data_IF_824561653389
#
_entry.id   IF_824561653389
#
_cell.length_a   1.000
_cell.length_b   1.000
_cell.length_c   1.000
_cell.angle_alpha   90.00
_cell.angle_beta   90.00
_cell.angle_gamma   90.00
#
_symmetry.space_group_name_H-M   'P 1'
#
loop_
_entity.id
_entity.type
_entity.pdbx_description
1 polymer ?
#
# COMPACT_ATOMS: atom_id res chain seq x y z
N UNK A 1 20.07 -44.15 52.19
CA UNK A 1 20.52 -43.56 51.40
C UNK A 1 20.65 -43.92 49.74
N UNK A 2 19.40 -42.61 49.68
CA UNK A 2 19.54 -42.71 47.62
C UNK A 2 19.02 -41.21 47.27
N UNK A 3 20.40 -41.42 46.88
CA UNK A 3 20.73 -40.22 45.88
C UNK A 3 19.75 -39.60 44.74
N UNK A 4 19.11 -38.81 44.83
CA UNK A 4 18.12 -38.15 43.73
C UNK A 4 18.80 -37.16 42.75
N UNK A 5 18.93 -37.56 41.59
CA UNK A 5 19.47 -36.95 40.74
C UNK A 5 18.56 -36.02 40.11
N UNK A 6 18.91 -34.58 40.01
CA UNK A 6 17.72 -33.26 39.30
C UNK A 6 18.74 -33.13 38.20
N UNK A 7 17.75 -33.77 37.39
CA UNK A 7 18.06 -33.30 35.93
C UNK A 7 17.57 -31.64 35.49
N UNK A 8 18.21 -30.65 35.41
CA UNK A 8 17.92 -29.50 34.91
C UNK A 8 18.09 -29.29 33.54
N UNK A 9 16.95 -29.36 33.12
CA UNK A 9 16.66 -29.17 31.71
C UNK A 9 17.00 -27.26 31.44
N UNK A 10 17.83 -27.78 30.12
CA UNK A 10 18.33 -25.92 30.26
C UNK A 10 17.12 -25.66 28.59
N UNK A 11 16.33 -24.39 29.06
CA UNK A 11 15.34 -24.26 28.04
C UNK A 11 16.23 -23.24 26.87
N UNK A 12 16.61 -23.81 25.93
CA UNK A 12 17.65 -22.67 24.83
C UNK A 12 15.95 -22.07 24.36
N UNK A 13 15.88 -20.81 24.78
CA UNK A 13 15.17 -20.12 24.58
C UNK A 13 15.78 -19.70 22.84
N UNK A 14 15.20 -19.82 22.13
CA UNK A 14 15.50 -19.15 20.56
C UNK A 14 15.16 -17.63 20.43
N UNK A 15 16.41 -17.31 20.86
CA UNK A 15 16.38 -15.55 20.34
C UNK A 15 15.99 -15.30 19.14
N UNK A 16 14.91 -14.85 18.31
CA UNK A 16 14.88 -14.25 16.87
C UNK A 16 15.76 -12.76 17.15
N UNK A 17 17.21 -13.08 16.79
CA UNK A 17 17.76 -12.08 16.14
C UNK A 17 17.38 -11.05 15.32
N UNK A 18 16.86 -9.98 15.88
CA UNK A 18 16.43 -8.59 14.81
C UNK A 18 17.93 -8.47 13.87
N UNK A 19 17.71 -9.23 13.03
CA UNK A 19 19.13 -8.46 11.82
C UNK A 19 19.14 -7.16 12.34
N UNK A 20 20.51 -7.20 12.06
CA UNK A 20 21.86 -5.95 12.46
C UNK A 20 20.62 -4.52 11.76
N UNK A 21 20.16 -3.61 12.50
CA UNK A 21 20.11 -2.55 11.98
C UNK A 21 20.93 -1.95 11.33
N UNK A 22 21.10 -1.87 9.79
CA UNK A 22 22.54 -0.86 9.66
C UNK A 22 21.85 0.51 9.84
N UNK A 23 23.20 0.48 10.98
CA UNK A 23 23.35 2.10 11.77
C UNK A 23 23.09 3.01 11.12
N UNK A 24 21.90 3.53 11.10
CA UNK A 24 21.28 4.36 10.05
C UNK A 24 21.92 5.78 10.37
N UNK A 25 22.36 6.50 9.26
CA UNK A 25 23.73 8.10 9.55
C UNK A 25 22.63 8.74 10.98
N UNK A 26 24.06 9.51 11.71
CA UNK A 26 23.45 10.21 12.21
C UNK A 26 23.48 12.09 12.14
N UNK A 27 22.45 12.75 12.32
CA UNK A 27 22.91 13.92 11.60
C UNK A 27 23.77 15.17 12.81
N UNK A 28 24.69 15.73 12.50
CA UNK A 28 25.44 16.52 12.60
C UNK A 28 24.12 17.88 13.43
N UNK A 29 24.57 18.63 14.23
CA UNK A 29 23.87 19.55 15.13
C UNK A 29 23.97 20.81 14.14
N UNK A 30 22.76 21.28 14.00
CA UNK A 30 22.54 22.83 13.11
C UNK A 30 21.01 23.31 12.67
N UNK A 31 20.69 23.84 12.45
CA UNK A 31 19.63 24.75 12.12
C UNK A 31 18.31 23.39 12.01
N UNK A 32 17.50 23.93 12.94
CA UNK A 32 16.11 23.04 13.26
C UNK A 32 15.51 22.86 11.91
N UNK A 33 14.50 21.54 11.53
CA UNK A 33 14.37 21.57 10.41
C UNK A 33 12.87 21.10 10.33
N UNK A 34 11.72 21.93 10.34
CA UNK A 34 10.41 21.12 10.76
C UNK A 34 9.68 20.57 9.15
N UNK A 35 9.09 19.43 8.97
CA UNK A 35 8.66 18.68 7.76
C UNK A 35 7.03 18.41 7.95
N UNK A 36 6.28 18.99 7.23
CA UNK A 36 5.02 18.54 7.73
C UNK A 36 5.11 17.37 6.22
N UNK A 37 4.27 16.08 6.77
CA UNK A 37 4.28 14.87 6.21
C UNK A 37 2.61 14.56 6.91
N UNK A 38 1.95 14.48 5.09
CA UNK A 38 0.69 13.80 5.21
C UNK A 38 1.02 12.16 4.65
N UNK A 39 0.24 11.27 5.30
CA UNK A 39 1.07 9.88 4.72
C UNK A 39 -0.05 8.79 4.72
N UNK A 40 -0.95 8.35 5.98
CA UNK A 40 -1.58 7.25 5.46
C UNK A 40 -3.24 7.64 5.88
N UNK A 41 -4.27 6.85 5.01
CA UNK A 41 -5.77 7.22 4.74
C UNK A 41 -6.16 7.73 6.56
N UNK A 42 -5.75 6.88 7.24
CA UNK A 42 -6.43 6.65 8.28
C UNK A 42 -5.39 6.27 9.69
N UNK A 43 -5.59 7.18 10.91
CA UNK A 43 -4.57 6.93 12.16
C UNK A 43 -4.21 5.46 12.60
N UNK A 44 -5.55 4.77 12.57
CA UNK A 44 -5.30 2.93 12.57
C UNK A 44 -4.95 2.24 11.81
N UNK A 45 -4.47 2.89 10.72
CA UNK A 45 -3.76 1.82 9.93
C UNK A 45 -2.26 1.75 10.77
N UNK A 46 -1.76 0.00 10.38
CA UNK A 46 -0.68 -0.28 10.83
C UNK A 46 0.48 0.48 10.11
N UNK A 47 0.28 0.49 8.95
CA UNK A 47 1.34 1.47 8.26
C UNK A 47 1.69 2.62 8.96
N UNK A 48 0.80 3.49 9.62
CA UNK A 48 1.17 4.57 10.38
C UNK A 48 1.52 4.29 11.49
N UNK A 49 0.44 3.74 12.50
CA UNK A 49 1.06 2.99 13.82
C UNK A 49 2.32 2.48 14.68
N UNK A 50 3.14 1.67 13.38
CA UNK A 50 3.80 0.85 13.51
C UNK A 50 5.08 0.78 12.66
N UNK A 51 5.01 2.25 11.33
CA UNK A 51 5.90 2.19 10.65
C UNK A 51 6.27 4.29 10.69
N UNK A 52 5.41 4.47 10.24
CA UNK A 52 5.50 6.50 9.89
C UNK A 52 5.95 7.03 11.80
N UNK A 53 4.94 6.62 12.44
CA UNK A 53 5.30 7.30 13.91
C UNK A 53 6.55 6.44 14.85
N UNK A 54 6.96 5.80 14.40
CA UNK A 54 8.25 5.13 15.07
C UNK A 54 9.84 5.20 14.30
N UNK A 55 9.09 4.93 13.39
CA UNK A 55 10.56 5.35 11.81
C UNK A 55 10.70 6.58 11.77
N UNK A 56 9.75 7.11 10.67
CA UNK A 56 9.51 8.78 10.30
C UNK A 56 9.59 9.25 10.58
N UNK A 57 8.63 9.99 12.00
CA UNK A 57 8.53 10.78 13.09
C UNK A 57 9.47 10.36 14.01
N UNK A 58 9.49 9.65 15.42
CA UNK A 58 9.93 9.20 16.21
C UNK A 58 11.86 8.99 15.93
N UNK A 59 11.79 8.07 14.63
CA UNK A 59 13.53 7.78 14.55
C UNK A 59 14.04 8.78 14.20
N UNK A 60 13.33 9.41 13.32
CA UNK A 60 14.17 10.74 12.54
C UNK A 60 14.33 11.62 13.63
N UNK A 61 13.40 11.82 14.63
CA UNK A 61 13.73 12.99 15.74
C UNK A 61 14.94 12.48 16.59
N UNK A 62 15.04 11.10 16.78
CA UNK A 62 16.11 10.60 17.83
C UNK A 62 17.10 10.45 17.29
N UNK A 63 17.25 10.12 15.54
CA UNK A 63 18.79 10.15 14.97
C UNK A 63 19.66 11.17 14.54
N UNK A 64 18.26 13.13 14.66
CA UNK A 64 19.03 13.75 14.14
C UNK A 64 19.40 14.97 15.53
N UNK A 65 18.90 13.80 16.51
CA UNK A 65 18.92 14.76 18.06
C UNK A 65 18.27 15.59 18.21
N UNK A 66 17.11 16.11 17.55
CA UNK A 66 15.97 16.56 17.55
C UNK A 66 16.10 17.82 16.08
N UNK A 67 17.05 17.62 15.45
CA UNK A 67 17.31 18.99 14.46
C UNK A 67 16.10 18.39 13.27
N UNK A 68 15.45 17.37 13.00
CA UNK A 68 14.89 17.29 11.89
C UNK A 68 13.73 16.83 13.02
N UNK A 69 12.14 17.42 12.84
CA UNK A 69 10.96 17.16 13.41
C UNK A 69 9.98 16.93 12.35
N UNK A 70 9.37 15.87 12.17
CA UNK A 70 8.48 14.94 11.38
C UNK A 70 6.59 15.76 11.60
N UNK A 71 6.23 16.58 11.28
CA UNK A 71 4.73 16.45 11.94
C UNK A 71 4.25 15.90 11.23
N UNK A 72 3.43 14.56 11.39
CA UNK A 72 2.79 13.41 10.39
C UNK A 72 1.06 14.35 10.94
N UNK A 73 0.25 13.79 9.69
CA UNK A 73 -1.03 13.93 9.92
C UNK A 73 -1.08 12.63 8.81
N UNK A 74 -2.91 12.49 9.12
CA UNK A 74 -3.40 11.47 8.04
C UNK A 74 -4.59 11.88 7.17
N UNK A 75 -4.77 11.36 6.38
CA UNK A 75 -6.06 11.96 5.23
C UNK A 75 -7.21 12.42 5.84
N UNK A 76 -7.92 11.41 6.67
CA UNK A 76 -8.75 11.83 7.71
C UNK A 76 -8.31 12.88 8.36
N UNK A 77 -7.49 13.26 9.08
CA UNK A 77 -7.33 14.51 10.28
C UNK A 77 -7.36 15.71 8.85
N UNK A 78 -7.12 15.62 7.66
CA UNK A 78 -6.87 16.48 6.92
C UNK A 78 -8.00 16.85 6.25
N UNK A 79 -8.99 15.70 6.10
CA UNK A 79 -10.25 15.81 5.41
C UNK A 79 -9.78 15.63 3.80
N UNK A 80 -9.04 14.78 3.41
CA UNK A 80 -8.49 14.43 2.19
C UNK A 80 -8.76 13.20 1.79
N UNK A 81 -9.54 12.97 0.47
CA UNK A 81 -9.68 11.98 -0.39
C UNK A 81 -8.31 11.32 -0.72
N UNK A 82 -7.38 11.69 -0.92
CA UNK A 82 -5.95 11.25 -1.71
C UNK A 82 -5.44 11.82 -2.85
N UNK A 83 -6.71 11.87 -3.42
CA UNK A 83 -5.84 12.46 -4.92
C UNK A 83 -5.19 13.88 -5.05
N UNK A 84 -5.54 14.59 -3.66
CA UNK A 84 -4.63 16.09 -3.51
C UNK A 84 -3.64 15.80 -3.34
N UNK A 85 -3.11 14.78 -2.81
CA UNK A 85 -1.52 14.74 -2.59
C UNK A 85 -0.43 15.35 -3.80
N UNK A 86 -0.65 14.72 -4.68
CA UNK A 86 0.55 15.59 -5.09
C UNK A 86 0.56 17.22 -5.39
N UNK A 87 -0.65 17.47 -5.74
CA UNK A 87 -1.18 18.92 -5.44
C UNK A 87 -0.66 19.85 -4.49
N UNK A 88 -0.83 19.40 -3.06
CA UNK A 88 -0.21 19.56 -1.67
C UNK A 88 1.54 19.11 -1.84
N UNK A 89 2.08 18.84 -2.27
CA UNK A 89 3.41 18.75 -2.28
C UNK A 89 4.10 19.73 -2.94
N UNK A 90 3.17 19.62 -4.63
CA UNK A 90 3.98 20.36 -5.41
C UNK A 90 3.68 21.45 -5.16
N UNK A 91 3.01 22.16 -4.26
CA UNK A 91 2.60 23.53 -3.57
C UNK A 91 3.05 23.75 -2.72
N UNK A 92 4.12 22.71 -1.95
CA UNK A 92 5.05 23.34 -0.84
C UNK A 92 4.12 23.17 0.28
N UNK A 93 2.53 22.78 0.56
CA UNK A 93 1.65 23.25 2.00
C UNK A 93 2.13 21.68 2.20
N UNK A 94 2.90 20.99 2.05
CA UNK A 94 3.30 20.01 2.86
C UNK A 94 4.85 19.71 2.26
N UNK A 95 5.88 19.60 2.80
CA UNK A 95 6.86 19.11 2.30
C UNK A 95 7.29 17.57 1.86
N UNK A 96 6.31 16.56 2.56
CA UNK A 96 6.12 14.98 2.39
C UNK A 96 4.25 14.75 2.22
N UNK A 97 4.08 14.09 0.94
CA UNK A 97 2.67 13.46 1.05
C UNK A 97 2.90 11.83 0.60
N UNK A 98 2.00 11.10 1.07
CA UNK A 98 2.07 10.18 0.76
C UNK A 98 0.59 9.51 0.01
N UNK A 99 0.25 8.73 -0.68
CA UNK A 99 -0.70 7.90 -1.12
C UNK A 99 -0.41 7.31 -1.96
N UNK A 100 -1.47 6.12 -2.31
CA UNK A 100 -1.41 4.83 -3.12
C UNK A 100 -1.31 5.65 -4.70
N UNK A 101 -0.59 5.08 -5.41
CA UNK A 101 0.58 5.53 -6.59
C UNK A 101 -1.08 5.71 -7.67
N UNK A 102 -1.94 4.73 -8.22
CA UNK A 102 -2.93 4.62 -8.44
C UNK A 102 -3.96 5.73 -8.47
N UNK A 103 -4.07 5.86 -7.28
CA UNK A 103 -5.02 7.01 -6.76
C UNK A 103 -4.25 8.49 -7.58
N UNK A 104 -2.66 8.36 -7.25
CA UNK A 104 -1.76 9.77 -7.56
C UNK A 104 -1.68 10.00 -9.15
N UNK A 105 -2.16 8.54 -9.85
CA UNK A 105 -1.91 9.08 -11.64
C UNK A 105 -2.20 9.74 -12.39
N UNK A 106 -3.90 10.40 -11.78
CA UNK A 106 -4.51 11.46 -12.43
C UNK A 106 -3.56 12.61 -13.19
N UNK A 107 -2.75 13.21 -12.52
CA UNK A 107 -1.99 14.07 -13.57
C UNK A 107 -0.03 13.41 -13.77
N UNK A 108 -0.52 12.18 -13.78
CA UNK A 108 0.96 11.36 -13.70
C UNK A 108 0.90 10.05 -13.86
N UNK A 109 0.48 9.65 -15.23
CA UNK A 109 -0.13 7.86 -15.86
C UNK A 109 0.66 7.23 -15.63
N UNK A 110 1.83 7.11 -15.93
CA UNK A 110 2.99 5.89 -15.00
C UNK A 110 2.92 5.63 -13.86
N UNK A 111 2.24 6.10 -12.69
CA UNK A 111 2.46 5.64 -11.52
C UNK A 111 1.05 4.89 -11.18
N UNK A 112 0.32 4.62 -12.31
CA UNK A 112 -0.47 3.55 -12.25
C UNK A 112 -0.42 2.11 -13.00
N UNK A 113 1.02 2.41 -13.85
CA UNK A 113 1.27 1.27 -14.42
C UNK A 113 2.14 0.32 -13.35
N UNK A 114 2.47 0.78 -12.43
CA UNK A 114 3.24 0.17 -11.22
C UNK A 114 2.61 -0.75 -10.71
N UNK A 115 1.32 -1.02 -10.33
CA UNK A 115 0.21 -2.05 -9.69
C UNK A 115 -0.78 -2.07 -10.21
N UNK A 116 -0.70 -2.11 -11.48
CA UNK A 116 -2.27 -2.28 -12.52
C UNK A 116 -2.86 -3.66 -11.95
N UNK A 117 -4.32 -3.47 -11.87
CA UNK A 117 -5.38 -4.92 -11.26
C UNK A 117 -5.02 -6.09 -11.79
N UNK A 118 -4.60 -7.06 -11.22
CA UNK A 118 -4.07 -8.65 -11.67
C UNK A 118 -2.44 -8.27 -12.37
N UNK A 119 -2.03 -7.38 -11.94
CA UNK A 119 -0.51 -7.64 -12.58
C UNK A 119 0.31 -8.74 -11.89
N UNK A 120 0.80 -8.30 -10.84
CA UNK A 120 1.86 -8.85 -9.74
C UNK A 120 0.83 -10.07 -9.23
N UNK A 121 1.15 -11.58 -9.12
CA UNK A 121 0.39 -12.59 -8.07
C UNK A 121 0.80 -12.53 -6.79
N UNK A 122 2.08 -12.08 -6.31
CA UNK A 122 2.70 -12.04 -5.41
C UNK A 122 3.47 -10.31 -4.75
N UNK A 123 3.49 -10.13 -3.48
CA UNK A 123 3.96 -8.98 -3.15
C UNK A 123 5.62 -9.08 -3.38
N UNK A 124 6.67 -10.00 -3.94
CA UNK A 124 7.86 -9.40 -4.26
C UNK A 124 7.80 -9.16 -6.13
N UNK A 125 7.16 -9.91 -6.54
CA UNK A 125 7.36 -9.28 -8.49
C UNK A 125 6.19 -7.78 -7.94
N UNK A 126 5.71 -7.56 -7.07
CA UNK A 126 5.33 -6.05 -7.12
C UNK A 126 6.18 -5.00 -6.52
N UNK A 127 7.22 -5.05 -5.55
CA UNK A 127 8.01 -4.95 -4.87
C UNK A 127 9.17 -4.67 -6.26
N UNK A 128 9.83 -5.52 -6.75
CA UNK A 128 10.33 -5.54 -8.27
C UNK A 128 10.06 -5.21 -9.31
N UNK A 129 8.75 -4.77 -9.14
CA UNK A 129 7.73 -3.80 -10.86
C UNK A 129 8.26 -2.34 -9.76
N UNK A 130 8.02 -1.98 -8.59
CA UNK A 130 8.08 -0.74 -8.09
C UNK A 130 9.34 -0.30 -8.30
N UNK A 131 9.84 -0.91 -7.66
CA UNK A 131 12.03 -0.74 -7.48
C UNK A 131 12.48 -0.46 -8.76
N UNK A 132 11.89 -0.98 -10.36
CA UNK A 132 12.48 -1.17 -11.59
C UNK A 132 11.84 0.10 -12.49
N UNK A 133 10.27 0.42 -11.88
CA UNK A 133 9.51 1.26 -12.11
C UNK A 133 9.82 3.07 -11.98
N UNK A 134 10.66 2.79 -10.65
CA UNK A 134 10.95 4.53 -10.30
C UNK A 134 12.01 5.31 -10.53
N UNK A 135 13.24 4.89 -11.34
CA UNK A 135 13.52 5.84 -12.22
C UNK A 135 12.63 6.30 -13.26
N UNK A 136 12.01 6.14 -13.90
CA UNK A 136 10.95 6.40 -14.75
C UNK A 136 9.85 7.46 -14.38
N UNK A 137 9.43 6.65 -13.67
CA UNK A 137 7.94 7.51 -12.69
C UNK A 137 8.72 8.92 -12.33
N UNK A 138 10.33 8.78 -11.83
CA UNK A 138 10.60 10.21 -11.17
C UNK A 138 10.73 11.38 -12.26
N UNK A 139 11.21 10.72 -13.66
CA UNK A 139 11.75 11.82 -14.80
C UNK A 139 10.01 12.65 -14.95
N UNK A 140 8.89 11.48 -14.75
CA UNK A 140 7.63 12.53 -15.14
C UNK A 140 7.51 13.25 -13.86
N UNK A 141 7.55 12.96 -12.56
CA UNK A 141 6.83 13.69 -11.59
C UNK A 141 8.33 14.59 -11.19
N UNK A 142 8.78 15.07 -11.73
CA UNK A 142 10.17 15.96 -11.54
C UNK A 142 9.55 17.26 -12.33
N UNK A 143 8.98 17.26 -13.77
CA UNK A 143 8.14 17.66 -14.34
C UNK A 143 6.97 18.50 -13.51
N UNK A 144 6.49 17.91 -12.46
CA UNK A 144 5.73 18.32 -11.45
C UNK A 144 6.07 19.11 -10.62
N UNK A 145 7.35 19.00 -10.19
CA UNK A 145 7.68 19.52 -9.01
C UNK A 145 7.70 18.48 -7.61
N UNK A 146 7.66 17.49 -8.04
CA UNK A 146 7.60 16.26 -7.05
C UNK A 146 8.81 15.04 -7.22
N UNK A 147 8.54 14.67 -5.92
CA UNK A 147 9.70 13.05 -6.32
C UNK A 147 9.42 11.83 -5.36
N UNK A 148 9.43 11.11 -5.97
CA UNK A 148 9.37 9.84 -4.91
C UNK A 148 10.54 9.70 -4.55
N UNK A 149 10.21 9.30 -3.37
CA UNK A 149 11.87 8.95 -2.44
C UNK A 149 11.50 7.69 -1.13
N UNK A 150 10.14 6.99 -1.50
CA UNK A 150 10.16 5.82 -0.57
C UNK A 150 8.59 4.90 -1.83
N UNK A 151 8.77 3.83 -1.78
CA UNK A 151 7.55 2.88 -2.17
C UNK A 151 6.86 1.75 -1.18
N UNK A 152 5.72 1.34 -1.00
CA UNK A 152 5.67 0.45 -0.16
C UNK A 152 4.25 0.27 -0.77
N UNK A 153 3.86 -1.50 -0.26
CA UNK A 153 2.63 -2.11 -0.25
C UNK A 153 1.75 -1.42 0.63
N UNK A 154 0.47 -1.58 0.80
CA UNK A 154 -1.11 -2.38 1.64
C UNK A 154 -1.19 -3.55 1.43
N UNK A 155 -1.48 -4.03 2.13
CA UNK A 155 -1.75 -5.64 2.35
C UNK A 155 -2.29 -5.85 1.07
N UNK A 156 -2.49 -7.05 0.60
CA UNK A 156 -3.00 -7.72 -0.97
C UNK A 156 -4.50 -7.18 -0.68
N UNK A 157 -5.02 -6.48 -1.81
CA UNK A 157 -6.21 -5.45 -2.14
C UNK A 157 -7.02 -6.50 -2.59
N UNK A 158 -7.87 -7.06 -1.62
CA UNK A 158 -9.67 -8.10 -1.91
C UNK A 158 -10.33 -7.35 -1.91
N UNK A 159 -11.54 -8.44 -2.19
CA UNK A 159 -12.57 -7.83 -2.31
C UNK A 159 -13.45 -7.81 -0.87
N UNK A 160 -14.11 -6.92 -0.16
CA UNK A 160 -14.86 -7.36 0.76
C UNK A 160 -16.23 -6.79 0.15
N UNK A 161 -17.52 -7.90 0.26
CA UNK A 161 -19.15 -7.66 0.05
C UNK A 161 -19.93 -7.87 1.23
N UNK A 162 -20.92 -7.05 1.29
CA UNK A 162 -21.88 -6.63 2.56
C UNK A 162 -22.78 -7.92 1.93
N UNK A 163 -23.04 -9.17 1.05
CA UNK A 163 -23.88 -10.29 0.50
C UNK A 163 -23.21 -11.04 0.10
N UNK A 164 -23.40 -12.55 0.07
CA UNK A 164 -22.38 -13.75 -0.34
C UNK A 164 -21.90 -13.44 -1.69
N UNK A 165 -21.09 -13.65 -1.62
CA UNK A 165 -20.33 -14.53 -3.18
C UNK A 165 -19.39 -15.51 -3.17
N UNK A 166 -19.06 -15.78 -4.62
CA UNK A 166 -18.37 -17.49 -3.94
C UNK A 166 -17.26 -17.34 -5.26
N UNK A 167 -17.05 -16.56 -6.37
CA UNK A 167 -16.69 -16.09 -7.70
C UNK A 167 -16.36 -14.78 -8.09
N UNK A 168 -15.54 -14.43 -8.84
CA UNK A 168 -15.30 -13.19 -9.78
C UNK A 168 -16.81 -12.71 -10.69
N UNK A 169 -17.32 -13.94 -10.63
CA UNK A 169 -18.71 -14.02 -11.95
C UNK A 169 -19.92 -13.26 -10.77
N UNK A 170 -19.47 -13.44 -9.75
CA UNK A 170 -20.87 -13.25 -8.43
C UNK A 170 -20.51 -11.33 -8.34
N UNK A 171 -20.05 -10.77 -8.97
CA UNK A 171 -19.72 -9.65 -9.05
C UNK A 171 -20.95 -9.08 -9.69
N UNK A 172 -20.84 -9.53 -11.14
CA UNK A 172 -21.53 -8.63 -12.02
C UNK A 172 -22.62 -8.48 -11.31
N UNK A 173 -23.24 -6.94 -12.02
CA UNK A 173 -23.86 -6.05 -11.47
C UNK A 173 -23.89 -5.17 -10.09
N UNK A 174 -23.26 -6.04 -9.18
CA UNK A 174 -22.94 -5.30 -8.21
C UNK A 174 -22.17 -3.96 -8.18
N UNK A 175 -22.27 -2.56 -7.43
CA UNK A 175 -21.70 -1.50 -7.21
C UNK A 175 -20.58 -1.94 -6.41
N UNK A 176 -19.31 -2.07 -7.19
CA UNK A 176 -18.10 -1.71 -6.15
C UNK A 176 -17.46 -0.51 -6.30
N UNK A 177 -17.09 -0.31 -4.69
CA UNK A 177 -16.06 0.78 -4.74
C UNK A 177 -14.55 0.91 -4.75
N UNK A 178 -13.89 1.12 -5.89
CA UNK A 178 -12.65 1.77 -6.08
C UNK A 178 -11.95 2.40 -6.07
N UNK A 179 -10.49 2.83 -6.02
CA UNK A 179 -9.70 3.97 -6.08
C UNK A 179 -8.62 4.10 -7.21
N UNK A 180 -8.94 3.28 -8.38
CA UNK A 180 -7.98 3.84 -9.37
C UNK A 180 -8.50 3.40 -10.80
N UNK A 181 -7.86 4.04 -11.62
CA UNK A 181 -8.12 3.26 -13.13
C UNK A 181 -8.50 1.99 -13.79
N UNK A 182 -7.21 1.69 -12.98
CA UNK A 182 -6.88 -0.46 -13.68
C UNK A 182 -8.32 -1.23 -12.79
N UNK A 183 -8.44 -0.33 -11.50
CA UNK A 183 -9.17 -1.26 -10.83
C UNK A 183 -10.62 -1.02 -11.61
N UNK A 184 -11.25 -0.09 -12.22
CA UNK A 184 -12.25 0.51 -12.90
C UNK A 184 -12.66 -0.70 -14.16
N UNK A 185 -11.27 -0.55 -14.77
CA UNK A 185 -11.06 -1.10 -15.92
C UNK A 185 -11.68 -2.97 -15.66
N UNK A 186 -10.99 -3.45 -14.25
CA UNK A 186 -10.92 -4.85 -14.20
C UNK A 186 -12.35 -4.90 -13.68
N UNK A 187 -13.14 -4.45 -12.70
CA UNK A 187 -14.23 -4.97 -12.35
C UNK A 187 -15.66 -3.94 -13.56
N UNK A 188 -15.39 -3.35 -14.25
CA UNK A 188 -16.30 -3.08 -15.58
C UNK A 188 -16.05 -4.16 -16.53
N UNK A 189 -14.99 -4.98 -16.66
CA UNK A 189 -15.17 -6.59 -17.92
C UNK A 189 -15.79 -7.72 -17.07
N UNK A 190 -15.62 -7.73 -15.60
CA UNK A 190 -16.80 -8.39 -14.99
C UNK A 190 -18.03 -7.88 -15.05
N UNK A 191 -18.45 -7.15 -15.37
CA UNK A 191 -20.24 -6.32 -15.21
C UNK A 191 -20.06 -5.75 -13.89
N UNK A 192 -19.66 -5.60 -13.56
CA UNK A 192 -19.96 -4.89 -12.05
C UNK A 192 -19.84 -3.55 -12.46
N UNK A 193 -20.14 -2.61 -11.34
CA UNK A 193 -20.64 -1.28 -11.27
C UNK A 193 -19.51 -0.34 -10.62
N UNK A 194 -18.57 0.07 -11.09
CA UNK A 194 -17.40 0.60 -10.26
C UNK A 194 -17.53 2.33 -10.10
N UNK A 195 -17.56 2.26 -8.64
CA UNK A 195 -17.45 3.78 -8.06
C UNK A 195 -16.30 4.05 -7.37
N UNK A 196 -15.93 5.11 -7.44
CA UNK A 196 -14.89 5.71 -6.92
C UNK A 196 -15.04 6.58 -5.96
N UNK A 197 -14.71 5.82 -4.51
CA UNK A 197 -15.05 6.75 -3.40
C UNK A 197 -14.05 6.88 -2.47
N UNK A 198 -13.24 8.17 -2.08
CA UNK A 198 -12.30 7.79 -0.99
C UNK A 198 -12.08 7.19 0.42
N UNK A 199 -11.10 6.86 0.55
CA UNK A 199 -10.97 5.05 1.49
C UNK A 199 -11.40 5.77 2.99
N UNK A 200 -11.55 6.52 3.38
CA UNK A 200 -11.97 7.42 5.04
C UNK A 200 -13.63 7.31 4.85
N UNK A 201 -14.22 7.44 3.66
CA UNK A 201 -15.79 7.34 3.71
C UNK A 201 -16.50 6.04 3.19
N UNK A 202 -15.20 4.92 2.88
CA UNK A 202 -15.85 3.75 2.58
C UNK A 202 -16.60 3.08 3.82
N UNK A 203 -16.71 2.94 5.05
CA UNK A 203 -17.34 2.62 6.06
C UNK A 203 -19.07 2.92 5.52
N UNK A 204 -19.22 4.39 5.92
CA UNK A 204 -20.74 4.69 5.61
C UNK A 204 -20.84 4.29 4.64
N UNK A 205 -20.39 3.80 3.14
CA UNK A 205 -20.93 3.38 1.80
C UNK A 205 -21.36 2.07 2.07
N UNK A 206 -20.70 1.77 2.58
CA UNK A 206 -21.35 0.17 2.56
C UNK A 206 -22.24 -0.09 3.70
N UNK A 207 -21.94 0.54 4.75
CA UNK A 207 -22.97 0.73 5.89
C UNK A 207 -24.58 1.14 5.42
N UNK A 208 -24.38 2.21 4.63
CA UNK A 208 -25.82 2.84 3.50
C UNK A 208 -25.92 1.91 3.02
N UNK A 209 -25.52 1.33 2.26
CA UNK A 209 -25.74 0.13 0.84
C UNK A 209 -25.63 1.29 -0.32
N UNK A 210 -24.56 2.34 -0.50
CA UNK A 210 -24.35 2.84 -1.36
C UNK A 210 -23.48 2.08 -2.67
N UNK A 211 -22.50 1.24 -1.66
CA UNK A 211 -22.20 0.06 -2.51
C UNK A 211 -22.36 -0.93 -2.00
N UNK A 212 -21.90 -2.31 -2.76
CA UNK A 212 -22.92 -3.64 -2.31
C UNK A 212 -21.08 -4.21 -1.79
N UNK A 213 -20.33 -4.30 -2.69
CA UNK A 213 -18.76 -4.08 -2.10
C UNK A 213 -18.24 -3.07 -2.23
N UNK A 214 -16.36 -3.19 -1.50
CA UNK A 214 -15.48 -2.37 -1.79
C UNK A 214 -14.36 -3.14 -2.15
N UNK A 215 -12.66 -2.91 -2.61
CA UNK A 215 -11.75 -3.27 -2.96
C UNK A 215 -11.30 -2.74 -1.55
N UNK A 216 -10.18 -3.33 -0.75
CA UNK A 216 -9.05 -2.66 -0.19
C UNK A 216 -7.90 -3.55 0.20
N UNK A 217 -7.17 -3.15 0.89
CA UNK A 217 -6.54 -4.19 1.66
C UNK A 217 -6.86 -5.21 2.36
N UNK A 218 -6.80 -6.45 2.74
CA UNK A 218 -7.25 -7.54 3.52
C UNK A 218 -6.69 -6.83 5.14
N UNK A 219 -5.74 -6.56 5.14
CA UNK A 219 -5.81 -5.76 6.86
C UNK A 219 -6.39 -4.68 7.27
N UNK A 220 -5.90 -3.72 6.07
CA UNK A 220 -6.86 -2.48 6.09
C UNK A 220 -7.79 -2.43 6.30
N UNK A 221 -9.16 -3.22 5.46
CA UNK A 221 -10.10 -3.29 5.80
C UNK A 221 -10.94 -3.68 7.33
N UNK A 222 -10.05 -4.33 7.92
CA UNK A 222 -9.88 -4.38 9.59
C UNK A 222 -9.79 -3.28 10.42
N UNK A 223 -8.68 -2.70 9.80
CA UNK A 223 -8.55 -1.25 10.76
C UNK A 223 -9.33 -0.61 10.38
N UNK A 224 -9.77 -0.25 9.34
CA UNK A 224 -11.36 0.54 9.32
C UNK A 224 -12.56 -0.54 9.66
N UNK A 225 -12.62 -0.87 9.99
CA UNK A 225 -14.11 -2.01 10.71
C UNK A 225 -15.17 -2.47 9.79
N UNK A 226 -14.72 -2.54 8.48
CA UNK A 226 -15.07 -3.26 7.59
C UNK A 226 -16.23 -4.59 7.55
N UNK A 227 -15.40 -5.51 8.63
CA UNK A 227 -16.33 -6.57 9.31
C UNK A 227 -17.22 -6.31 9.81
N UNK A 228 -17.94 -5.00 10.36
CA UNK A 228 -18.83 -4.76 10.98
C UNK A 228 -20.21 -4.34 9.89
N UNK A 229 -19.50 -4.34 8.33
CA UNK A 229 -20.70 -3.71 7.48
C UNK A 229 -20.21 -4.70 6.65
N UNK A 230 -19.80 -5.57 6.02
CA UNK A 230 -19.46 -6.48 5.47
C UNK A 230 -19.72 -8.24 6.17
N UNK A 231 -19.76 -8.93 4.87
CA UNK A 231 -19.90 -10.70 5.35
C UNK A 231 -19.00 -11.60 4.84
N UNK A 232 -18.66 -10.87 3.85
CA UNK A 232 -17.81 -11.81 3.04
C UNK A 232 -16.31 -11.21 2.34
N UNK A 233 -15.43 -12.45 2.60
CA UNK A 233 -13.85 -11.17 2.25
C UNK A 233 -12.96 -12.40 1.29
N UNK A 234 -12.73 -11.93 0.02
CA UNK A 234 -11.87 -12.87 -0.81
C UNK A 234 -10.63 -12.98 -0.24
N UNK A 235 -9.70 -13.99 -0.51
CA UNK A 235 -8.76 -14.23 -0.48
C UNK A 235 -7.51 -13.79 -2.25
N UNK A 236 -8.33 -13.95 -2.92
CA UNK A 236 -7.37 -13.25 -4.48
C UNK A 236 -6.63 -11.68 -3.89
N UNK A 237 -5.76 -11.88 -4.13
CA UNK A 237 -5.16 -10.59 -4.43
C UNK A 237 -5.30 -10.05 -5.88
N UNK A 238 -5.68 -8.42 -5.70
CA UNK A 238 -6.06 -8.57 -6.65
C UNK A 238 -4.91 -6.87 -7.52
N UNK A 239 -4.23 -6.47 -6.32
CA UNK A 239 -3.73 -5.77 -6.71
C UNK A 239 -2.78 -5.24 -5.06
N UNK A 240 -1.65 -4.42 -4.86
CA UNK A 240 -0.91 -4.08 -4.09
C UNK A 240 -1.12 -3.18 -3.16
N UNK A 241 -2.12 -2.11 -4.04
CA UNK A 241 -2.27 -0.98 -3.64
C UNK A 241 -0.47 0.10 -3.62
N UNK A 242 0.41 -0.29 -4.36
CA UNK A 242 1.78 -0.29 -4.16
C UNK A 242 1.28 1.68 -4.09
N UNK A 243 2.30 2.18 -2.59
CA UNK A 243 1.86 3.73 -2.38
C UNK A 243 3.25 4.34 -2.39
N UNK A 244 3.54 5.62 -2.58
CA UNK A 244 4.65 6.03 -2.09
C UNK A 244 4.67 7.24 -1.45
N UNK A 245 6.05 7.47 -1.17
CA UNK A 245 6.34 9.22 -0.39
C UNK A 245 7.08 10.04 -1.37
N UNK A 246 6.35 11.39 -1.73
CA UNK A 246 6.49 12.52 -2.79
C UNK A 246 6.94 12.86 -1.59
N UNK A 247 7.89 13.92 -2.25
CA UNK A 247 8.59 14.95 -1.68
C UNK A 247 8.74 16.45 -2.63
N UNK A 248 8.45 17.65 -2.17
CA UNK A 248 8.46 18.77 -3.35
C UNK A 248 9.70 18.89 -3.14
N UNK A 249 10.13 18.68 -4.71
CA UNK A 249 11.23 18.72 -5.34
C UNK A 249 11.84 20.19 -5.51
N UNK A 250 11.34 20.99 -5.03
CA UNK A 250 12.19 22.39 -4.83
C UNK A 250 13.12 22.54 -3.34
N UNK A 251 12.04 21.99 -2.24
CA UNK A 251 12.19 22.21 -1.19
C UNK A 251 13.04 20.43 -0.34
N UNK A 252 13.52 19.59 -1.68
CA UNK A 252 14.60 18.52 -1.27
C UNK A 252 15.67 18.98 -1.90
N UNK A 253 15.67 19.13 -3.27
CA UNK A 253 17.03 20.13 -3.62
C UNK A 253 17.57 21.39 -2.72
N UNK A 254 16.59 22.08 -2.07
CA UNK A 254 17.55 22.87 -0.78
C UNK A 254 17.75 22.04 -0.02
N UNK A 255 17.49 21.31 0.57
CA UNK A 255 18.53 20.35 1.58
C UNK A 255 19.88 20.69 1.72
N UNK A 256 20.51 20.74 3.20
CA UNK A 256 21.84 20.11 2.97
C UNK A 256 22.30 19.26 2.64
N UNK A 257 23.29 18.61 1.60
CA UNK A 257 23.89 17.44 1.27
C UNK A 257 23.15 16.29 2.33
N UNK A 258 24.29 16.60 3.77
CA UNK A 258 23.92 15.56 4.95
C UNK A 258 22.36 15.59 5.47
N UNK A 259 21.42 16.45 5.30
CA UNK A 259 20.48 16.36 5.92
C UNK A 259 19.65 15.13 4.80
N UNK A 260 19.87 15.55 3.25
CA UNK A 260 19.14 14.64 2.33
C UNK A 260 19.90 13.23 2.19
N UNK A 261 21.04 13.33 2.90
CA UNK A 261 21.66 11.75 2.90
C UNK A 261 21.09 11.40 3.79
N UNK A 262 20.88 11.73 4.78
CA UNK A 262 20.19 11.47 5.96
C UNK A 262 18.54 11.18 6.21
N UNK A 263 17.61 12.30 5.02
CA UNK A 263 16.50 11.81 4.74
C UNK A 263 16.20 10.42 3.85
N UNK A 264 17.15 10.37 2.86
CA UNK A 264 17.13 9.36 1.57
C UNK A 264 17.53 7.97 2.72
N UNK A 265 18.55 8.14 3.66
CA UNK A 265 18.73 6.69 4.39
C UNK A 265 17.06 6.25 4.96
N UNK A 266 16.40 7.42 6.25
CA UNK A 266 15.37 6.95 6.69
C UNK A 266 14.44 6.53 5.76
N UNK A 267 14.34 7.58 4.80
CA UNK A 267 13.11 6.71 3.58
C UNK A 267 13.18 5.69 3.55
N UNK A 268 14.31 5.12 2.95
CA UNK A 268 14.81 3.65 2.55
C UNK A 268 14.60 2.95 4.11
N UNK A 269 14.95 3.13 4.88
CA UNK A 269 14.44 2.54 6.09
C UNK A 269 12.79 2.02 6.28
N UNK A 270 11.93 3.17 5.86
CA UNK A 270 10.65 3.02 5.73
C UNK A 270 10.50 2.33 5.24
N UNK A 271 10.56 2.77 4.17
CA UNK A 271 10.52 1.57 2.84
C UNK A 271 10.52 -0.02 3.02
N UNK A 272 11.26 -0.62 3.51
CA UNK A 272 11.61 -1.66 3.88
C UNK A 272 10.83 -2.42 5.00
N UNK A 273 10.58 -1.44 6.33
CA UNK A 273 9.78 -1.81 7.07
C UNK A 273 8.03 -2.18 6.71
N UNK A 274 7.90 -1.29 6.12
CA UNK A 274 6.52 -0.84 5.24
C UNK A 274 5.90 -2.65 4.59
N UNK A 275 7.68 -2.66 3.24
CA UNK A 275 7.34 -4.17 2.57
C UNK A 275 7.19 -4.94 3.50
N UNK A 276 7.96 -5.40 4.15
CA UNK A 276 7.72 -6.26 5.48
C UNK A 276 6.13 -6.34 6.30
N UNK A 277 5.93 -5.19 6.49
CA UNK A 277 4.69 -5.08 6.90
C UNK A 277 3.66 -5.18 6.11
N UNK A 278 3.44 -4.86 5.02
CA UNK A 278 2.47 -5.52 3.92
C UNK A 278 2.22 -6.58 3.40
N UNK A 279 3.68 -8.08 3.63
CA UNK A 279 3.70 -8.93 3.25
C UNK A 279 2.74 -9.62 4.57
N UNK A 280 3.31 -9.43 5.61
CA UNK A 280 2.98 -9.92 6.98
C UNK A 280 1.33 -9.55 7.53
N UNK A 281 0.96 -8.33 7.00
CA UNK A 281 0.09 -7.83 7.01
C UNK A 281 -1.34 -8.25 6.24
N UNK A 282 -0.59 -9.15 5.43
CA UNK A 282 -1.80 -9.65 4.22
C UNK A 282 -2.95 -10.77 4.79
N UNK A 283 -1.81 -11.80 5.37
CA UNK A 283 -2.58 -13.09 5.86
C UNK A 283 -2.94 -12.83 7.39
N UNK A 284 -2.64 -12.32 8.21
CA UNK A 284 -3.03 -11.36 9.38
C UNK A 284 -4.60 -10.90 9.22
N UNK A 285 -4.68 -9.95 8.12
CA UNK A 285 -5.63 -9.18 7.98
C UNK A 285 -6.99 -10.15 7.57
N UNK A 286 -6.57 -11.28 6.68
CA UNK A 286 -7.72 -12.04 6.29
C UNK A 286 -8.28 -12.91 7.23
N UNK A 287 -7.15 -13.12 8.33
CA UNK A 287 -7.47 -14.28 9.82
C UNK A 287 -7.86 -13.08 10.68
N UNK A 288 -8.03 -12.12 10.71
CA UNK A 288 -8.57 -11.06 12.00
C UNK A 288 -9.93 -10.65 11.80
N UNK A 289 -10.27 -10.89 10.12
CA UNK A 289 -11.85 -10.61 9.45
C UNK A 289 -12.60 -11.73 9.56
N UNK A 290 -11.79 -12.67 9.52
CA UNK A 290 -12.48 -13.79 9.69
C UNK A 290 -12.51 -14.89 11.17
N UNK A 291 -11.65 -14.04 12.27
CA UNK A 291 -12.46 -14.44 13.35
C UNK A 291 -11.20 -15.82 13.81
N UNK A 292 -9.97 -15.71 12.98
CA UNK A 292 -8.97 -16.63 13.46
C UNK A 292 -8.08 -16.46 14.43
N UNK A 293 -8.42 -16.28 15.52
CA UNK A 293 -7.57 -15.31 16.47
C UNK A 293 -5.83 -15.74 17.03
N UNK A 294 -5.57 -17.13 16.06
CA UNK A 294 -4.27 -17.71 16.05
C UNK A 294 -3.40 -16.96 15.26
N UNK A 295 -3.77 -16.77 14.22
CA UNK A 295 -3.36 -15.93 13.09
C UNK A 295 -3.56 -14.10 12.83
N UNK A 296 -4.30 -13.73 14.26
CA UNK A 296 -4.45 -12.60 13.84
C UNK A 296 -3.57 -11.72 15.04
N UNK A 297 -2.26 -11.15 14.48
CA UNK A 297 -1.77 -10.39 15.46
C UNK A 297 -1.27 -9.03 15.42
N UNK A 298 -1.60 -8.04 14.48
CA UNK A 298 -0.98 -7.06 13.45
C UNK A 298 -3.09 -6.17 13.88
N UNK A 299 -3.69 -6.82 13.19
CA UNK A 299 -5.03 -5.81 13.70
C UNK A 299 -5.26 -6.43 14.86
N UNK A 300 -7.28 -5.66 15.05
CA UNK A 300 -8.25 -6.76 15.75
C UNK A 300 -9.09 -7.56 15.29
N UNK A 301 -9.27 -8.42 16.15
CA UNK A 301 -10.34 -9.81 15.44
C UNK A 301 -11.39 -8.99 15.39
N UNK A 302 -12.06 -9.45 14.17
CA UNK A 302 -13.24 -9.32 14.08
C UNK A 302 -14.45 -9.75 15.17
N UNK A 303 -15.47 -9.01 15.53
CA UNK A 303 -16.39 -9.28 16.03
C UNK A 303 -17.61 -9.86 16.08
N UNK A 304 -17.50 -9.66 14.69
CA UNK A 304 -18.30 -10.39 13.56
C UNK A 304 -17.50 -11.19 12.61
N UNK A 305 -17.67 -12.37 12.47
CA UNK A 305 -16.63 -12.97 11.68
C UNK A 305 -16.95 -13.02 10.24
N UNK A 306 -16.07 -12.61 9.46
CA UNK A 306 -16.40 -11.94 8.12
C UNK A 306 -16.17 -13.96 7.68
N UNK A 307 -17.10 -14.58 5.99
CA UNK A 307 -16.93 -15.51 5.57
C UNK A 307 -15.91 -15.34 4.64
N UNK A 308 -14.58 -16.28 4.63
CA UNK A 308 -13.57 -16.49 3.75
C UNK A 308 -13.92 -16.90 2.05
N UNK A 309 -13.69 -16.19 0.70
CA UNK A 309 -14.31 -16.81 -0.04
C UNK A 309 -12.38 -17.30 -0.73
N UNK A 310 -12.67 -18.25 -1.23
CA UNK A 310 -11.20 -19.11 -1.78
C UNK A 310 -11.38 -18.88 -3.01
N UNK A 311 -10.33 -18.13 -3.44
CA UNK A 311 -9.93 -17.67 -5.26
C UNK A 311 -9.73 -19.33 -5.80
N UNK A 312 -10.81 -19.44 -6.67
CA UNK A 312 -10.78 -20.93 -7.75
C UNK A 312 -9.47 -20.52 -8.51
N UNK A 313 -8.50 -21.90 -9.42
CA UNK A 313 -7.79 -21.44 -10.31
C UNK A 313 -8.65 -20.56 -11.18
N UNK A 314 -9.54 -20.99 -11.72
CA UNK A 314 -10.61 -19.93 -12.60
C UNK A 314 -10.76 -18.91 -12.47
N UNK A 315 -10.66 -18.04 -11.09
CA UNK A 315 -10.84 -17.29 -10.65
C UNK A 315 -9.21 -15.93 -10.98
N UNK A 316 -8.70 -16.71 -10.79
CA UNK A 316 -7.03 -17.00 -11.15
C UNK A 316 -6.34 -16.31 -12.39
N UNK A 317 -6.97 -17.49 -13.07
CA UNK A 317 -6.95 -17.46 -14.54
C UNK A 317 -7.59 -16.27 -15.67
N UNK A 318 -9.01 -16.42 -14.63
CA UNK A 318 -10.26 -14.51 -15.14
C UNK A 318 -8.97 -13.31 -14.94
N UNK A 319 -8.33 -13.46 -13.15
CA UNK A 319 -7.91 -12.38 -13.22
C UNK A 319 -6.91 -11.90 -14.13
N UNK A 320 -6.30 -12.66 -14.27
CA UNK A 320 -4.68 -12.63 -15.61
C UNK A 320 -5.20 -12.37 -17.00
N UNK A 321 -5.99 -12.67 -17.22
CA UNK A 321 -6.91 -12.76 -18.70
C UNK A 321 -7.51 -11.24 -18.57
N UNK A 322 -7.65 -10.28 -17.42
CA UNK A 322 -8.40 -9.37 -17.48
C UNK A 322 -7.63 -8.35 -17.75
N UNK A 323 -6.23 -9.03 -16.66
CA UNK A 323 -5.15 -7.54 -16.84
C UNK A 323 -4.37 -7.64 -18.41
N UNK A 324 -4.25 -8.90 -19.00
CA UNK A 324 -3.63 -8.80 -20.10
C UNK A 324 -4.62 -7.96 -21.30
N UNK A 325 -6.24 -8.78 -21.51
CA UNK A 325 -7.31 -8.04 -22.49
C UNK A 325 -7.22 -6.56 -22.17
N UNK A 326 -8.03 -6.32 -21.02
CA UNK A 326 -8.28 -4.72 -20.71
C UNK A 326 -7.84 -3.92 -20.03
N UNK A 327 -7.10 -4.11 -18.92
CA UNK A 327 -6.44 -3.13 -17.65
C UNK A 327 -5.11 -2.93 -18.22
N UNK A 328 -4.28 -3.57 -18.81
CA UNK A 328 -2.76 -3.23 -19.60
C UNK A 328 -3.23 -2.48 -20.71
N UNK A 329 -4.31 -2.93 -21.61
CA UNK A 329 -4.49 -2.05 -22.91
C UNK A 329 -4.95 -0.03 -22.28
N UNK A 330 -5.76 -1.09 -21.99
CA UNK A 330 -6.87 0.68 -21.14
C UNK A 330 -5.93 1.27 -20.31
N UNK A 331 -5.13 1.13 -19.80
CA UNK A 331 -3.71 2.16 -18.62
C UNK A 331 -2.74 2.79 -20.36
N UNK A 332 -2.10 1.55 -21.10
CA UNK A 332 -1.44 2.11 -22.17
C UNK A 332 -2.21 3.38 -22.63
N UNK A 333 -3.40 3.03 -23.35
CA UNK A 333 -3.99 4.52 -23.88
C UNK A 333 -4.38 5.19 -23.42
N UNK A 334 -4.63 5.53 -22.26
CA UNK A 334 -4.64 6.55 -20.94
C UNK A 334 -3.29 7.10 -20.82
N UNK A 335 -1.99 6.60 -20.59
CA UNK A 335 -1.36 6.87 -20.45
C UNK A 335 0.23 7.39 -21.74
N UNK A 336 -0.29 6.46 -22.82
CA UNK A 336 0.28 6.79 -24.46
C UNK A 336 1.00 6.27 -24.56
N UNK A 337 1.22 5.65 -25.81
CA UNK A 337 2.81 4.78 -26.68
C UNK A 337 3.59 4.67 -25.61
N UNK A 338 4.51 5.77 -25.32
CA UNK A 338 5.66 5.46 -24.44
C UNK A 338 5.45 4.54 -23.44
N UNK A 339 4.21 4.61 -22.74
CA UNK A 339 4.44 3.73 -21.79
C UNK A 339 3.86 2.41 -21.56
N UNK A 340 3.98 1.71 -23.11
CA UNK A 340 3.56 0.47 -23.52
C UNK A 340 5.33 -0.07 -24.07
N UNK A 341 5.87 0.91 -24.40
CA UNK A 341 7.29 0.79 -24.34
C UNK A 341 7.86 0.36 -23.27
N UNK A 342 7.38 1.53 -22.25
CA UNK A 342 8.08 1.46 -20.97
C UNK A 342 7.81 0.37 -20.41
N UNK A 343 6.47 -0.64 -20.00
CA UNK A 343 5.93 -1.72 -19.65
C UNK A 343 6.72 -3.27 -20.61
N UNK A 344 6.53 -2.87 -21.82
CA UNK A 344 7.50 -3.68 -22.19
C UNK A 344 9.38 -4.02 -21.96
N UNK A 345 10.18 -3.06 -21.93
CA UNK A 345 11.07 -3.26 -21.38
C UNK A 345 11.77 -3.34 -19.75
N UNK A 346 10.53 -2.42 -18.73
CA UNK A 346 10.79 -2.60 -17.37
C UNK A 346 9.82 -3.73 -16.92
N UNK A 347 8.80 -3.76 -17.23
CA UNK A 347 7.60 -4.63 -16.21
C UNK A 347 7.22 -6.06 -17.00
N UNK A 348 7.46 -5.91 -17.88
CA UNK A 348 7.29 -7.50 -18.77
C UNK A 348 8.04 -8.47 -18.41
N UNK A 349 9.40 -8.27 -18.49
CA UNK A 349 10.72 -9.11 -17.63
C UNK A 349 10.16 -9.54 -16.28
N UNK A 350 9.42 -8.61 -15.74
CA UNK A 350 9.21 -9.32 -14.33
C UNK A 350 7.91 -10.15 -14.14
N UNK A 351 6.73 -9.48 -15.01
CA UNK A 351 5.36 -10.27 -14.98
C UNK A 351 5.40 -11.18 -15.84
N UNK A 352 6.02 -11.78 -16.91
CA UNK A 352 5.64 -12.20 -18.13
C UNK A 352 4.74 -12.19 -19.28
N UNK A 353 4.35 -10.65 -19.22
CA UNK A 353 2.85 -9.78 -20.02
C UNK A 353 3.97 -9.36 -20.73
N UNK A 354 3.63 -8.91 -22.16
CA UNK A 354 3.77 -8.49 -23.10
C UNK A 354 2.37 -7.65 -23.06
N UNK A 355 2.68 -6.66 -24.06
CA UNK A 355 1.51 -5.44 -24.73
C UNK A 355 2.12 -5.58 -25.79
N UNK A 356 1.14 -5.96 -26.78
CA UNK A 356 1.17 -5.70 -28.02
C UNK A 356 1.33 -7.14 -28.57
N UNK A 357 1.59 -7.96 -27.58
CA UNK A 357 1.55 -9.65 -28.13
C UNK A 357 0.63 -10.77 -28.11
#
# INVERSE_FOLDING_TARGET
MILKNLLAGAILATGVTFSALAQLPTLPAGAPIRISAVTQPLPTQPQYTRVDIPVLRDGTAARSNGRVQVQLSTHAERNLAGNEIVRLVRSGQVEIGAGTLTTLSGDVPILDGIDLAGLAPDINDARRIAEAVLPVANRDLERFGARLVAMYPFPAQVVFCRAPFTSLNDLRGRRIRTFGNSLVDFFTTLGAQPVSIGFPEVYSALERGVVDCAITGSGSGAAARWPEVSTHISDLPVSWAVAGYLVNLNWWNRLEPAVRDFMEATMKEVSNQQWALGLAATRDGIDCNIGRAAGCSIHNLAARPMTEVTASAADKAQAKEIFRTTVLPGWVRRCGARCGEVYNDVIAPISGVRFGG
#
